data_IF_674279707870
#
_entry.id   IF_674279707870
#
_cell.length_a   1.000
_cell.length_b   1.000
_cell.length_c   1.000
_cell.angle_alpha   90.00
_cell.angle_beta   90.00
_cell.angle_gamma   90.00
#
_symmetry.space_group_name_H-M   'P 1'
#
loop_
_entity.id
_entity.type
_entity.pdbx_description
1 polymer ?
#
# COMPACT_ATOMS: atom_id res chain seq x y z
N UNK A 1 43.46 15.66 3.62
CA UNK A 1 42.15 15.33 3.92
C UNK A 1 41.43 16.28 4.15
N UNK A 2 40.50 16.22 2.68
CA UNK A 2 39.42 17.46 2.42
C UNK A 2 38.18 17.18 3.30
N UNK A 3 37.54 18.48 4.21
CA UNK A 3 36.55 17.85 4.52
C UNK A 3 35.24 17.99 3.68
N UNK A 4 34.77 17.05 2.91
CA UNK A 4 33.01 16.84 2.65
C UNK A 4 32.58 17.19 3.21
N UNK A 5 31.74 18.39 3.21
CA UNK A 5 30.77 18.99 3.18
C UNK A 5 29.40 18.23 2.93
N UNK A 6 29.76 17.43 3.14
CA UNK A 6 28.73 16.30 2.54
C UNK A 6 26.64 16.98 2.62
N UNK A 7 26.54 16.81 1.56
CA UNK A 7 25.00 17.34 1.27
C UNK A 7 24.33 16.39 2.57
N UNK A 8 23.12 16.48 2.70
CA UNK A 8 22.34 16.18 3.65
C UNK A 8 21.20 15.68 3.23
N UNK A 9 20.80 16.02 2.30
CA UNK A 9 19.25 15.33 1.37
C UNK A 9 19.27 14.36 1.86
N UNK A 10 17.47 14.23 2.30
CA UNK A 10 16.57 15.35 1.82
C UNK A 10 16.47 16.02 2.59
N UNK A 11 17.18 15.56 4.33
CA UNK A 11 17.02 16.99 5.72
C UNK A 11 17.16 18.34 5.24
N UNK A 12 18.22 18.43 4.48
CA UNK A 12 18.69 20.04 4.29
C UNK A 12 18.25 20.14 2.47
N UNK A 13 17.08 21.12 2.64
CA UNK A 13 16.46 21.70 1.06
C UNK A 13 15.93 23.10 1.59
N UNK A 14 17.36 23.75 0.73
CA UNK A 14 18.28 23.88 0.42
C UNK A 14 19.31 23.46 0.71
N UNK A 15 20.53 23.09 -0.03
CA UNK A 15 21.87 22.57 -0.01
C UNK A 15 22.81 23.17 -0.74
N UNK A 16 23.92 23.06 0.24
CA UNK A 16 25.26 23.86 -0.67
C UNK A 16 25.84 23.33 -1.12
N UNK A 17 26.53 22.95 -2.17
CA UNK A 17 27.80 22.08 -2.88
C UNK A 17 29.49 23.00 -3.42
N UNK A 18 30.18 22.47 -2.91
CA UNK A 18 31.61 23.12 -3.69
C UNK A 18 32.03 22.93 -4.63
N UNK A 19 32.30 23.38 -5.75
CA UNK A 19 32.43 22.42 -7.00
C UNK A 19 33.05 23.45 -8.26
N UNK A 20 34.70 23.20 -8.79
CA UNK A 20 35.26 24.06 -9.17
C UNK A 20 35.46 25.26 -8.64
N UNK A 21 35.96 25.36 -7.59
CA UNK A 21 35.74 26.62 -6.92
C UNK A 21 34.52 27.62 -6.47
N UNK A 22 33.39 27.24 -7.20
CA UNK A 22 32.23 27.75 -7.10
C UNK A 22 31.39 27.02 -6.09
N UNK A 23 30.53 27.61 -4.88
CA UNK A 23 29.91 27.62 -4.38
C UNK A 23 28.36 27.48 -5.24
N UNK A 24 27.77 26.33 -5.40
CA UNK A 24 26.18 26.23 -6.12
C UNK A 24 25.40 25.73 -4.61
N UNK A 25 24.39 26.54 -4.83
CA UNK A 25 23.05 26.47 -3.88
C UNK A 25 21.96 25.75 -4.74
N UNK A 26 21.42 24.35 -4.00
CA UNK A 26 20.77 23.43 -5.14
C UNK A 26 19.33 23.50 -3.98
N UNK A 27 18.10 23.91 -4.50
CA UNK A 27 16.63 23.65 -4.11
C UNK A 27 15.95 22.60 -4.55
N UNK A 28 15.76 21.16 -4.69
CA UNK A 28 15.03 20.82 -5.34
C UNK A 28 13.43 20.81 -5.13
N UNK A 29 13.52 21.14 -5.97
CA UNK A 29 11.80 21.17 -6.33
C UNK A 29 10.78 19.89 -6.51
N UNK A 30 11.41 19.28 -7.75
CA UNK A 30 10.93 17.74 -8.22
C UNK A 30 12.23 17.12 -8.01
N UNK A 31 12.28 16.15 -7.67
CA UNK A 31 13.41 15.00 -7.69
C UNK A 31 13.22 14.71 -8.53
N UNK A 32 12.42 14.01 -9.54
CA UNK A 32 12.25 13.41 -10.71
C UNK A 32 12.00 11.40 -10.12
N UNK A 33 12.36 11.07 -11.49
CA UNK A 33 12.41 9.57 -11.17
C UNK A 33 13.44 9.37 -12.87
N UNK A 34 14.42 7.78 -12.59
CA UNK A 34 15.16 7.11 -13.78
C UNK A 34 14.20 6.74 -14.19
N UNK A 35 14.03 7.14 -15.85
CA UNK A 35 13.77 6.05 -16.40
C UNK A 35 13.72 4.79 -16.52
N UNK A 36 13.30 3.71 -17.28
CA UNK A 36 13.57 2.68 -17.37
C UNK A 36 14.73 2.12 -18.05
N UNK A 37 15.49 1.15 -17.66
CA UNK A 37 16.98 0.79 -18.27
C UNK A 37 17.20 0.68 -19.67
N UNK A 38 15.91 1.28 -20.76
CA UNK A 38 16.08 0.91 -22.09
C UNK A 38 15.74 2.22 -22.48
N UNK A 39 15.39 3.26 -21.95
CA UNK A 39 14.99 4.57 -22.08
C UNK A 39 16.40 5.63 -21.24
N UNK A 40 17.20 5.00 -20.47
CA UNK A 40 17.79 6.34 -19.43
C UNK A 40 18.70 6.81 -20.31
N UNK A 41 19.25 7.62 -20.38
CA UNK A 41 20.18 8.82 -21.20
C UNK A 41 21.27 9.09 -19.42
N UNK A 42 22.72 8.62 -20.46
CA UNK A 42 23.78 9.83 -19.24
C UNK A 42 24.24 10.83 -19.32
N UNK A 43 25.35 11.71 -19.08
CA UNK A 43 25.81 12.86 -18.87
C UNK A 43 27.39 12.67 -18.70
N UNK A 44 28.18 12.89 -19.05
CA UNK A 44 29.84 12.68 -18.96
C UNK A 44 30.16 14.07 -18.50
N UNK A 45 31.08 14.17 -17.40
CA UNK A 45 32.26 15.17 -16.68
C UNK A 45 33.06 14.82 -18.06
N UNK A 46 33.69 16.14 -18.29
CA UNK A 46 34.99 16.35 -18.91
C UNK A 46 36.81 15.82 -18.46
N UNK A 47 36.44 15.07 -17.14
CA UNK A 47 37.29 14.27 -16.79
C UNK A 47 38.18 12.96 -16.96
N UNK A 48 39.11 12.93 -16.97
CA UNK A 48 40.34 11.76 -17.31
C UNK A 48 39.18 10.47 -17.17
N UNK A 49 39.00 10.11 -16.03
CA UNK A 49 37.88 9.31 -15.73
C UNK A 49 36.29 9.02 -15.99
N UNK A 50 35.85 9.96 -16.57
CA UNK A 50 35.08 9.71 -17.54
C UNK A 50 33.48 9.26 -16.99
N UNK A 51 33.26 9.50 -15.81
CA UNK A 51 32.07 9.95 -14.99
C UNK A 51 30.80 10.07 -15.51
N UNK A 52 30.35 9.34 -15.50
CA UNK A 52 28.85 9.28 -16.25
C UNK A 52 27.82 9.78 -14.69
N UNK A 53 26.72 10.84 -15.17
CA UNK A 53 25.51 10.72 -14.51
C UNK A 53 24.38 10.77 -15.54
N UNK A 54 23.59 9.67 -14.63
CA UNK A 54 22.25 9.15 -14.84
C UNK A 54 21.40 10.80 -15.04
N UNK A 55 20.38 10.70 -16.06
CA UNK A 55 19.99 12.31 -16.21
C UNK A 55 18.17 11.45 -15.92
N UNK A 56 17.52 11.96 -14.56
CA UNK A 56 16.14 11.95 -14.51
C UNK A 56 14.81 12.58 -15.46
N UNK A 57 14.01 12.28 -15.15
CA UNK A 57 12.83 12.20 -15.69
C UNK A 57 11.99 13.19 -14.71
N UNK A 58 11.24 14.36 -15.23
CA UNK A 58 10.45 15.07 -14.78
C UNK A 58 11.51 15.73 -12.92
N UNK A 59 12.57 16.33 -13.46
CA UNK A 59 13.12 16.30 -12.77
C UNK A 59 13.27 17.87 -12.37
N UNK A 60 13.09 19.00 -11.30
CA UNK A 60 13.10 20.21 -11.05
C UNK A 60 13.85 20.50 -9.99
N UNK A 61 14.56 21.69 -10.25
CA UNK A 61 16.07 22.26 -9.31
C UNK A 61 15.64 23.70 -9.60
N UNK A 62 15.64 24.78 -8.23
CA UNK A 62 16.25 25.64 -8.16
C UNK A 62 17.87 25.92 -7.75
N UNK A 63 18.53 26.23 -8.68
CA UNK A 63 20.29 27.11 -8.79
C UNK A 63 20.65 28.08 -8.34
N UNK A 64 21.45 28.08 -7.70
CA UNK A 64 22.01 29.50 -7.59
C UNK A 64 23.65 29.49 -7.23
N UNK A 65 24.17 30.29 -7.82
CA UNK A 65 26.01 30.76 -8.07
C UNK A 65 26.35 31.90 -8.26
N UNK A 66 27.38 32.40 -7.46
CA UNK A 66 28.40 34.12 -7.67
C UNK A 66 27.56 34.48 -6.10
N UNK A 67 28.33 35.80 -6.55
CA UNK A 67 28.11 36.71 -5.22
C UNK A 67 27.50 37.88 -6.03
N UNK A 68 26.61 38.56 -4.90
CA UNK A 68 25.99 39.95 -5.06
C UNK A 68 25.50 39.98 -6.38
N UNK A 69 25.55 41.46 -6.88
CA UNK A 69 24.79 41.79 -7.92
C UNK A 69 25.15 40.73 -9.63
N UNK A 70 25.99 39.89 -9.51
CA UNK A 70 26.44 38.71 -10.78
C UNK A 70 25.90 37.15 -9.83
N UNK A 71 25.25 37.66 -8.64
CA UNK A 71 24.80 35.91 -8.33
C UNK A 71 23.12 35.02 -9.49
N UNK A 72 23.63 34.37 -10.20
CA UNK A 72 22.59 33.40 -11.22
C UNK A 72 22.03 32.90 -10.07
N UNK A 73 20.33 33.10 -10.13
CA UNK A 73 19.92 31.98 -9.94
C UNK A 73 18.51 31.75 -10.74
N UNK A 74 18.54 30.73 -11.08
CA UNK A 74 17.51 30.15 -12.41
C UNK A 74 16.92 28.47 -11.70
N UNK A 75 15.63 28.07 -12.41
CA UNK A 75 15.61 27.01 -12.33
C UNK A 75 15.74 25.88 -13.31
N UNK A 76 16.06 25.02 -13.11
CA UNK A 76 16.70 23.88 -14.29
C UNK A 76 15.82 22.72 -13.88
N UNK A 77 15.40 22.62 -15.43
CA UNK A 77 13.96 21.25 -15.60
C UNK A 77 14.47 20.11 -16.68
N UNK A 78 14.15 18.89 -16.27
CA UNK A 78 14.77 17.88 -17.49
C UNK A 78 13.42 16.97 -17.51
N UNK A 79 12.94 17.27 -18.46
CA UNK A 79 11.60 16.03 -19.00
C UNK A 79 11.89 15.12 -20.09
N UNK A 80 12.00 14.06 -20.03
CA UNK A 80 11.83 13.00 -21.38
C UNK A 80 10.35 13.07 -22.46
N UNK A 81 10.84 13.05 -23.66
CA UNK A 81 9.83 13.36 -24.24
C UNK A 81 9.60 11.86 -24.59
N UNK A 82 8.07 11.39 -25.47
CA UNK A 82 7.83 10.08 -25.85
C UNK A 82 8.88 9.40 -26.69
N UNK A 83 10.18 10.49 -27.48
CA UNK A 83 10.68 9.15 -28.27
C UNK A 83 11.77 8.77 -27.30
N UNK A 84 11.57 9.10 -25.83
CA UNK A 84 13.23 8.66 -25.11
C UNK A 84 14.36 9.53 -25.12
N UNK A 85 14.02 10.50 -25.53
CA UNK A 85 14.86 12.20 -25.72
C UNK A 85 14.46 12.82 -24.28
N UNK A 86 15.83 13.02 -23.19
CA UNK A 86 15.67 13.94 -22.78
C UNK A 86 15.35 15.47 -23.07
N UNK A 87 14.84 16.48 -22.38
CA UNK A 87 14.80 17.87 -22.95
C UNK A 87 15.49 18.50 -21.63
N UNK A 88 16.19 19.50 -21.93
CA UNK A 88 16.59 20.49 -20.85
C UNK A 88 16.67 21.90 -21.05
N UNK A 89 15.94 21.97 -19.71
CA UNK A 89 15.17 23.65 -20.15
C UNK A 89 15.46 24.55 -18.59
N UNK A 90 15.83 25.45 -18.72
CA UNK A 90 16.23 26.56 -18.08
C UNK A 90 15.83 28.09 -18.42
N UNK A 91 15.09 27.94 -16.73
CA UNK A 91 13.93 29.25 -16.96
C UNK A 91 15.13 30.17 -15.96
N UNK A 92 15.03 31.37 -16.44
CA UNK A 92 15.59 32.48 -15.60
C UNK A 92 14.79 34.05 -15.62
N UNK A 93 15.25 34.75 -15.17
CA UNK A 93 14.81 36.15 -15.02
C UNK A 93 15.62 37.24 -15.53
N UNK A 94 15.33 37.92 -16.86
CA UNK A 94 16.03 39.10 -16.74
C UNK A 94 15.23 40.45 -17.51
N UNK A 95 15.46 41.24 -16.58
CA UNK A 95 14.43 42.49 -16.91
C UNK A 95 13.22 42.23 -16.83
N UNK A 96 12.61 41.90 -15.32
CA UNK A 96 11.75 41.76 -15.04
C UNK A 96 10.37 40.86 -15.90
N UNK A 97 11.30 40.00 -16.91
CA UNK A 97 11.05 39.07 -18.03
C UNK A 97 11.16 37.77 -17.88
N UNK A 98 10.48 36.74 -17.84
CA UNK A 98 10.69 35.35 -17.91
C UNK A 98 11.41 34.86 -19.07
N UNK A 99 12.60 34.58 -19.23
CA UNK A 99 13.11 33.38 -20.00
C UNK A 99 13.52 31.81 -20.03
N UNK A 100 13.32 31.26 -21.06
CA UNK A 100 13.28 30.08 -21.28
C UNK A 100 14.39 29.89 -22.41
N UNK A 101 15.91 28.71 -21.99
CA UNK A 101 16.28 27.97 -22.94
C UNK A 101 16.06 26.92 -22.86
N UNK A 102 16.32 25.86 -24.23
CA UNK A 102 15.59 24.50 -24.17
C UNK A 102 16.84 23.99 -25.28
N UNK A 103 17.77 23.18 -24.98
CA UNK A 103 18.29 22.23 -25.15
C UNK A 103 17.79 20.54 -25.14
N UNK A 104 18.00 19.70 -26.38
CA UNK A 104 17.52 18.10 -26.58
C UNK A 104 19.04 17.70 -26.76
N UNK A 105 20.21 18.67 -27.12
CA UNK A 105 21.72 17.82 -27.01
C UNK A 105 22.24 17.50 -25.70
N UNK A 106 22.30 18.16 -24.55
CA UNK A 106 23.12 17.87 -23.67
C UNK A 106 22.90 19.29 -22.42
N UNK A 107 22.80 18.70 -21.00
CA UNK A 107 22.34 19.83 -19.96
C UNK A 107 23.58 20.80 -20.32
N UNK A 108 25.14 20.39 -21.17
CA UNK A 108 25.71 21.77 -20.70
C UNK A 108 25.70 22.28 -21.91
N UNK A 109 25.27 22.04 -23.25
CA UNK A 109 24.36 23.02 -24.08
C UNK A 109 23.43 23.76 -23.96
N UNK A 110 22.83 23.56 -23.32
CA UNK A 110 21.41 24.26 -22.41
C UNK A 110 22.24 25.54 -21.13
N UNK A 111 23.09 25.46 -20.56
CA UNK A 111 23.83 25.87 -19.79
C UNK A 111 24.03 27.01 -20.40
N UNK A 112 25.27 26.75 -20.98
CA UNK A 112 26.00 27.68 -22.20
C UNK A 112 24.70 28.83 -23.14
N UNK A 113 23.93 28.39 -23.38
CA UNK A 113 23.06 28.99 -24.27
C UNK A 113 22.27 30.15 -23.13
N UNK A 114 22.18 29.65 -21.99
CA UNK A 114 21.63 30.36 -20.88
C UNK A 114 22.44 31.28 -20.87
N UNK A 115 23.96 31.20 -20.25
CA UNK A 115 25.03 31.97 -20.43
C UNK A 115 25.15 33.37 -21.37
N UNK A 116 25.60 32.26 -22.85
CA UNK A 116 24.65 33.74 -23.95
C UNK A 116 24.04 34.38 -23.88
N UNK A 117 22.68 33.91 -23.36
CA UNK A 117 21.30 34.59 -23.41
C UNK A 117 21.94 35.85 -22.15
N UNK A 118 22.90 35.60 -20.96
CA UNK A 118 22.61 36.52 -20.11
C UNK A 118 24.07 37.67 -20.60
N UNK A 119 25.34 37.15 -21.20
CA UNK A 119 26.02 37.66 -21.67
C UNK A 119 26.65 37.13 -23.23
N UNK A 120 26.10 37.96 -24.56
CA UNK A 120 26.29 37.38 -25.51
C UNK A 120 28.07 37.15 -25.89
N UNK A 121 28.52 38.27 -25.61
CA UNK A 121 30.15 38.44 -25.39
C UNK A 121 31.02 37.30 -24.85
N UNK A 122 30.40 36.01 -24.09
CA UNK A 122 31.41 35.78 -22.83
C UNK A 122 32.21 34.37 -23.83
N UNK A 123 33.12 34.23 -23.26
CA UNK A 123 33.88 33.09 -23.47
C UNK A 123 33.92 32.25 -22.55
N UNK A 124 33.46 32.35 -21.43
CA UNK A 124 32.96 31.04 -20.60
C UNK A 124 32.33 30.30 -20.47
N UNK A 125 32.80 28.73 -20.20
CA UNK A 125 31.58 27.60 -20.04
C UNK A 125 31.28 27.18 -18.84
N UNK A 126 29.99 27.13 -18.82
CA UNK A 126 29.07 26.30 -17.75
C UNK A 126 28.92 24.98 -17.74
N UNK A 127 29.21 24.16 -16.83
CA UNK A 127 29.22 22.93 -16.67
C UNK A 127 27.85 22.94 -16.27
N UNK A 128 27.13 21.77 -17.26
CA UNK A 128 25.64 21.46 -17.20
C UNK A 128 25.38 20.50 -16.00
N UNK A 129 25.97 19.16 -15.78
CA UNK A 129 26.44 18.65 -14.59
C UNK A 129 25.92 19.84 -13.14
N UNK A 130 26.72 21.14 -13.34
CA UNK A 130 26.69 21.64 -12.12
C UNK A 130 25.76 22.33 -11.75
N UNK A 131 25.56 23.16 -13.30
CA UNK A 131 24.01 24.08 -13.30
C UNK A 131 23.29 22.87 -12.73
N UNK A 132 22.70 21.67 -13.35
CA UNK A 132 21.35 21.09 -12.51
C UNK A 132 21.61 20.64 -11.72
N UNK A 133 22.81 20.22 -11.21
CA UNK A 133 22.82 19.48 -9.43
C UNK A 133 22.76 17.92 -10.22
N UNK A 134 23.41 17.62 -11.38
CA UNK A 134 23.33 16.00 -11.68
C UNK A 134 24.54 15.22 -10.51
N UNK A 135 25.20 15.85 -9.73
CA UNK A 135 26.38 15.18 -9.49
C UNK A 135 26.10 15.30 -8.10
N UNK A 136 24.94 15.71 -7.50
CA UNK A 136 24.36 15.94 -6.24
C UNK A 136 24.04 14.05 -5.44
N UNK A 137 25.52 13.81 -5.19
CA UNK A 137 25.20 12.61 -4.92
C UNK A 137 23.63 11.92 -3.75
N UNK A 138 23.66 12.52 -3.14
CA UNK A 138 22.57 12.22 -2.15
C UNK A 138 21.11 12.20 -3.24
N UNK A 139 21.27 12.99 -3.73
CA UNK A 139 19.99 13.25 -4.46
C UNK A 139 19.90 12.06 -5.04
N UNK A 140 20.93 11.80 -6.12
CA UNK A 140 20.81 10.23 -7.15
C UNK A 140 20.69 9.61 -6.15
N UNK A 141 21.30 9.39 -4.43
CA UNK A 141 21.08 8.01 -3.73
C UNK A 141 19.78 8.18 -3.44
N UNK A 142 18.83 9.15 -3.01
CA UNK A 142 17.16 9.32 -2.82
C UNK A 142 16.61 8.88 -3.44
N UNK A 143 16.56 9.21 -5.13
CA UNK A 143 15.93 8.55 -6.33
C UNK A 143 15.82 7.03 -6.63
N UNK A 144 17.28 6.92 -6.62
CA UNK A 144 17.56 5.26 -6.31
C UNK A 144 16.84 4.50 -5.21
N UNK A 145 16.58 4.91 -4.16
CA UNK A 145 16.35 4.28 -2.72
C UNK A 145 14.25 4.42 -3.60
N UNK A 146 14.28 5.14 -4.10
CA UNK A 146 12.92 5.11 -4.30
C UNK A 146 12.13 4.40 -5.48
N UNK A 147 13.11 4.76 -6.51
CA UNK A 147 13.48 3.51 -8.00
C UNK A 147 13.56 2.24 -7.11
N UNK A 148 14.70 1.71 -5.98
CA UNK A 148 14.77 0.28 -5.37
C UNK A 148 13.73 -0.04 -4.59
N UNK A 149 12.08 0.35 -5.00
CA UNK A 149 10.83 -0.15 -4.79
C UNK A 149 11.81 -2.14 -4.90
N UNK A 150 11.79 -2.45 -3.75
CA UNK A 150 12.43 -3.80 -3.74
C UNK A 150 11.50 -4.62 -4.98
N UNK A 151 12.42 -4.73 -5.64
CA UNK A 151 11.48 -5.47 -6.56
C UNK A 151 11.23 -7.04 -5.77
N UNK A 152 9.34 -6.82 -6.10
CA UNK A 152 8.93 -8.17 -5.36
C UNK A 152 9.50 -9.30 -5.60
N UNK A 153 9.43 -10.37 -5.01
CA UNK A 153 9.77 -11.79 -5.22
C UNK A 153 8.79 -12.25 -6.13
N UNK A 154 8.72 -12.90 -7.07
CA UNK A 154 7.82 -12.96 -7.89
C UNK A 154 6.61 -13.60 -7.10
N UNK A 155 5.28 -13.86 -7.16
CA UNK A 155 4.32 -14.53 -6.54
C UNK A 155 4.50 -15.80 -6.03
N UNK A 156 5.34 -17.12 -7.53
CA UNK A 156 4.96 -18.32 -7.18
C UNK A 156 6.43 -18.40 -6.07
N UNK A 157 7.25 -17.57 -5.85
CA UNK A 157 8.40 -17.99 -5.03
C UNK A 157 8.39 -17.50 -3.31
N UNK A 158 7.30 -17.03 -3.45
CA UNK A 158 6.53 -16.46 -2.44
C UNK A 158 5.90 -18.22 -1.00
N UNK A 159 6.49 -18.19 -0.02
CA UNK A 159 5.63 -18.78 0.82
C UNK A 159 4.10 -18.43 0.83
N UNK A 160 3.38 -19.66 1.54
CA UNK A 160 1.92 -18.99 1.87
C UNK A 160 1.30 -17.87 2.60
N UNK A 161 2.14 -17.57 3.72
CA UNK A 161 2.26 -16.60 4.47
C UNK A 161 2.67 -15.00 3.75
N UNK A 162 3.63 -15.15 3.07
CA UNK A 162 3.63 -14.03 2.52
C UNK A 162 2.88 -14.05 1.01
N UNK A 163 2.52 -14.47 0.55
CA UNK A 163 1.54 -14.68 -0.34
C UNK A 163 0.42 -13.90 -0.14
N UNK A 164 -0.60 -14.47 1.29
CA UNK A 164 -1.70 -13.75 1.82
C UNK A 164 -1.30 -12.18 2.30
N UNK A 165 -0.25 -12.23 3.09
CA UNK A 165 0.54 -10.40 3.62
C UNK A 165 0.01 -9.67 2.42
N UNK A 166 0.90 -10.21 1.39
CA UNK A 166 0.92 -9.44 0.26
C UNK A 166 -0.06 -9.22 -0.14
N UNK A 167 -1.41 -9.64 -0.58
CA UNK A 167 -2.88 -10.04 -0.76
C UNK A 167 -3.29 -8.77 -0.02
N UNK A 168 -3.12 -9.38 1.29
CA UNK A 168 -3.73 -8.44 2.38
C UNK A 168 -3.12 -6.88 2.55
N UNK A 169 -1.78 -6.71 2.50
CA UNK A 169 -1.45 -5.64 2.10
C UNK A 169 -2.11 -4.64 0.63
N UNK A 170 -2.44 -5.26 -0.18
CA UNK A 170 -3.16 -4.45 -1.65
C UNK A 170 -4.10 -4.26 -1.39
N UNK A 171 -5.42 -5.10 -0.41
CA UNK A 171 -6.29 -4.97 0.02
C UNK A 171 -6.36 -3.61 0.37
N UNK A 172 -5.76 -3.60 2.00
CA UNK A 172 -5.43 -2.30 2.64
C UNK A 172 -4.97 -1.06 1.63
N UNK A 173 -4.66 -1.43 1.03
CA UNK A 173 -3.85 -0.11 -0.03
C UNK A 173 -4.92 0.27 -0.83
N UNK A 174 -5.87 -0.48 -1.32
CA UNK A 174 -7.02 -0.17 -2.17
C UNK A 174 -8.21 0.73 -1.44
N UNK A 175 -8.37 0.14 -0.23
CA UNK A 175 -9.36 0.81 0.44
C UNK A 175 -8.73 2.73 0.48
N UNK A 176 -7.58 2.48 1.13
CA UNK A 176 -6.68 3.80 1.12
C UNK A 176 -7.18 4.73 -0.10
N UNK A 177 -7.15 4.49 -1.14
CA UNK A 177 -6.90 4.91 -2.38
C UNK A 177 -8.59 5.50 -2.64
N UNK A 178 -9.20 4.17 -2.49
CA UNK A 178 -11.07 4.41 -2.31
C UNK A 178 -11.37 5.29 -1.42
N UNK A 179 -10.95 5.72 -0.69
CA UNK A 179 -11.83 6.91 0.68
C UNK A 179 -10.75 8.48 -0.02
N UNK A 180 -9.56 8.15 -0.95
CA UNK A 180 -8.76 9.59 -1.00
C UNK A 180 -9.41 10.45 -2.34
N UNK A 181 -9.87 8.92 -3.30
CA UNK A 181 -10.81 9.34 -4.69
C UNK A 181 -11.68 9.62 -5.13
N UNK A 182 -12.90 9.03 -3.67
CA UNK A 182 -14.29 9.11 -3.03
C UNK A 182 -14.21 10.34 -3.89
N UNK A 183 -13.40 11.27 -3.12
CA UNK A 183 -14.19 13.02 -2.91
C UNK A 183 -14.11 13.84 -4.47
N UNK A 184 -13.24 13.29 -5.31
CA UNK A 184 -13.42 13.86 -6.68
C UNK A 184 -14.77 13.50 -7.72
N UNK A 185 -15.51 11.90 -7.20
CA UNK A 185 -16.50 11.59 -8.27
C UNK A 185 -17.34 11.60 -7.28
N UNK A 186 -18.10 12.06 -5.85
CA UNK A 186 -18.82 11.85 -5.71
C UNK A 186 -19.37 13.23 -3.99
N UNK A 187 -20.52 13.60 -4.19
CA UNK A 187 -20.26 14.63 -2.98
C UNK A 187 -20.46 13.59 -2.11
N UNK A 188 -19.72 14.50 -0.64
CA UNK A 188 -19.79 13.94 0.71
C UNK A 188 -21.18 13.57 1.14
N UNK A 189 -22.61 14.10 1.02
CA UNK A 189 -23.06 13.36 1.61
C UNK A 189 -24.16 12.21 0.63
N UNK A 190 -23.33 11.55 -0.30
CA UNK A 190 -23.66 10.64 -1.09
C UNK A 190 -22.94 9.12 -0.36
N UNK A 191 -22.04 9.56 0.67
CA UNK A 191 -21.59 8.70 1.84
C UNK A 191 -20.96 7.25 0.67
N UNK A 192 -20.37 7.10 -0.09
CA UNK A 192 -20.00 6.02 -1.06
C UNK A 192 -19.08 4.80 0.25
N UNK A 193 -19.17 3.65 0.04
CA UNK A 193 -18.66 2.62 0.54
C UNK A 193 -18.40 1.46 -0.35
N UNK A 194 -16.73 1.26 -0.06
CA UNK A 194 -16.54 0.17 -0.50
C UNK A 194 -16.81 -1.26 0.07
N UNK A 195 -17.17 -2.17 -0.66
CA UNK A 195 -17.94 -3.25 0.02
C UNK A 195 -17.05 -4.27 0.01
N UNK A 196 -16.12 -4.95 -0.98
CA UNK A 196 -15.15 -6.26 -1.42
C UNK A 196 -14.76 -5.96 -2.40
N UNK A 197 -13.34 -6.37 -2.47
CA UNK A 197 -12.76 -6.56 -3.66
C UNK A 197 -12.63 -7.63 -3.68
N UNK A 198 -12.57 -8.30 -5.06
CA UNK A 198 -12.27 -9.91 -5.64
C UNK A 198 -11.07 -9.76 -6.89
N UNK A 199 -9.75 -10.54 -6.77
CA UNK A 199 -8.68 -10.25 -7.62
C UNK A 199 -8.27 -12.33 -7.42
N UNK A 200 -7.73 -11.71 -8.68
CA UNK A 200 -7.03 -13.16 -8.97
C UNK A 200 -5.47 -12.84 -9.20
N UNK A 201 -4.47 -13.58 -8.09
CA UNK A 201 -2.74 -13.38 -8.78
C UNK A 201 -2.71 -14.80 -8.94
N UNK A 202 -2.34 -15.39 -10.23
CA UNK A 202 -1.95 -16.48 -11.24
C UNK A 202 -2.91 -16.85 -11.21
N UNK A 203 -3.18 -18.09 -10.00
CA UNK A 203 -4.35 -19.01 -9.66
C UNK A 203 -5.00 -19.22 -8.73
N UNK A 204 -4.58 -17.89 -8.01
CA UNK A 204 -5.25 -17.83 -6.51
C UNK A 204 -6.25 -16.65 -6.17
N UNK A 205 -7.34 -17.13 -5.80
CA UNK A 205 -8.80 -15.54 -6.02
C UNK A 205 -8.09 -15.73 -4.63
N UNK A 206 -8.65 -13.65 -4.69
CA UNK A 206 -8.25 -13.31 -2.97
C UNK A 206 -9.81 -12.29 -3.24
N UNK A 207 -10.50 -12.47 -1.86
CA UNK A 207 -11.58 -11.79 -1.47
C UNK A 207 -11.37 -10.97 -0.24
N UNK A 208 -11.03 -9.69 -0.28
CA UNK A 208 -11.03 -8.55 0.74
C UNK A 208 -12.67 -8.03 0.96
N UNK A 209 -13.21 -8.32 1.96
CA UNK A 209 -14.36 -7.57 2.12
C UNK A 209 -14.05 -6.66 3.67
N UNK A 210 -14.67 -5.27 3.23
CA UNK A 210 -14.55 -3.72 4.13
C UNK A 210 -16.32 -3.83 4.34
N UNK A 211 -17.06 -4.09 4.34
CA UNK A 211 -18.27 -3.56 4.94
C UNK A 211 -17.87 -4.22 6.38
N UNK A 212 -18.01 -3.76 7.25
CA UNK A 212 -17.95 -4.54 8.54
C UNK A 212 -19.20 -5.92 8.99
N UNK A 213 -18.47 -6.73 9.31
CA UNK A 213 -19.59 -8.06 9.51
C UNK A 213 -20.58 -7.58 10.86
N UNK A 214 -21.88 -7.18 9.95
CA UNK A 214 -22.89 -7.53 10.92
C UNK A 214 -22.64 -8.31 11.66
N UNK A 215 -22.22 -8.40 13.28
CA UNK A 215 -21.97 -9.59 14.04
C UNK A 215 -23.16 -10.33 14.31
N UNK A 216 -24.12 -9.78 14.18
CA UNK A 216 -25.97 -10.13 14.49
C UNK A 216 -25.92 -11.14 13.31
N UNK A 217 -25.60 -10.94 12.13
CA UNK A 217 -26.04 -11.36 10.41
C UNK A 217 -24.94 -12.40 10.63
N UNK A 218 -23.61 -12.55 11.16
CA UNK A 218 -22.58 -13.75 10.95
C UNK A 218 -22.62 -14.99 12.16
N UNK A 219 -23.24 -13.87 13.07
CA UNK A 219 -23.87 -14.76 14.52
C UNK A 219 -25.16 -16.03 13.87
N UNK A 220 -26.30 -15.09 13.42
CA UNK A 220 -27.47 -15.45 12.12
C UNK A 220 -26.75 -17.01 11.64
N UNK A 221 -25.91 -16.33 10.54
CA UNK A 221 -25.50 -17.35 9.76
C UNK A 221 -24.70 -18.53 10.60
N UNK A 222 -24.11 -18.44 11.56
CA UNK A 222 -23.40 -19.97 12.15
C UNK A 222 -23.85 -20.53 12.79
N UNK A 223 -25.12 -20.06 13.41
CA UNK A 223 -26.59 -20.42 14.17
C UNK A 223 -27.49 -21.48 13.09
N UNK A 224 -27.98 -20.47 12.13
CA UNK A 224 -27.91 -21.72 11.12
C UNK A 224 -27.14 -22.84 10.62
N UNK A 225 -26.10 -23.00 10.28
CA UNK A 225 -25.28 -23.63 10.57
C UNK A 225 -25.29 -24.67 11.10
N UNK A 226 -25.32 -24.28 12.60
CA UNK A 226 -24.81 -25.23 13.53
C UNK A 226 -26.38 -26.05 13.58
N UNK A 227 -27.59 -25.62 13.72
CA UNK A 227 -28.62 -26.16 13.23
C UNK A 227 -28.76 -27.15 12.52
N UNK A 228 -28.54 -26.79 11.09
CA UNK A 228 -27.97 -27.95 10.15
C UNK A 228 -27.58 -29.38 10.11
N UNK A 229 -26.32 -28.79 11.16
CA UNK A 229 -25.33 -29.36 11.73
C UNK A 229 -26.01 -30.77 13.08
N UNK A 230 -26.66 -29.54 13.55
CA UNK A 230 -27.67 -30.73 14.86
C UNK A 230 -28.16 -31.61 14.04
N UNK A 231 -29.25 -30.86 13.39
CA UNK A 231 -30.35 -32.06 12.55
C UNK A 231 -30.26 -32.68 11.90
N UNK A 232 -28.52 -33.17 11.00
CA UNK A 232 -28.44 -33.97 10.00
C UNK A 232 -26.98 -34.02 9.81
N UNK A 233 -26.69 -35.03 11.81
CA UNK A 233 -25.23 -35.07 12.27
C UNK A 233 -24.16 -35.68 10.89
N UNK A 234 -23.23 -34.79 10.97
CA UNK A 234 -22.27 -35.38 9.86
C UNK A 234 -20.76 -35.63 10.70
N UNK A 235 -20.13 -36.31 10.66
CA UNK A 235 -18.91 -36.39 11.42
C UNK A 235 -17.54 -35.24 11.18
N UNK A 236 -17.19 -35.37 12.62
CA UNK A 236 -16.50 -34.26 12.82
C UNK A 236 -15.25 -34.10 11.34
N UNK A 237 -14.61 -35.12 11.17
CA UNK A 237 -13.41 -35.58 10.10
C UNK A 237 -14.23 -34.85 8.65
N UNK A 238 -15.97 -35.74 8.31
CA UNK A 238 -16.38 -35.32 7.10
C UNK A 238 -16.66 -33.48 6.93
N UNK A 239 -16.93 -33.27 8.05
CA UNK A 239 -17.03 -31.74 7.80
C UNK A 239 -16.09 -30.56 7.72
N UNK A 240 -14.71 -31.52 8.68
CA UNK A 240 -13.27 -31.06 8.55
C UNK A 240 -12.97 -30.61 6.78
N UNK A 241 -13.09 -31.39 6.37
CA UNK A 241 -12.80 -32.47 5.09
C UNK A 241 -13.86 -31.34 3.83
N UNK A 242 -14.95 -31.10 3.99
CA UNK A 242 -15.52 -30.21 3.04
C UNK A 242 -15.47 -29.01 3.24
N UNK A 243 -15.06 -28.27 4.63
CA UNK A 243 -15.03 -27.15 4.54
C UNK A 243 -13.22 -26.83 4.58
N UNK A 244 -12.51 -28.05 4.41
CA UNK A 244 -11.25 -27.64 3.62
C UNK A 244 -11.50 -27.27 2.16
N UNK A 245 -12.49 -27.90 1.69
CA UNK A 245 -12.66 -27.94 0.05
C UNK A 245 -13.88 -26.80 -0.22
N UNK A 246 -14.99 -26.59 0.62
CA UNK A 246 -15.78 -25.27 0.30
C UNK A 246 -14.94 -23.67 1.56
N UNK A 247 -14.52 -22.73 1.07
CA UNK A 247 -13.96 -21.33 1.94
C UNK A 247 -15.02 -20.97 2.44
N UNK A 248 -16.10 -20.61 2.11
CA UNK A 248 -17.38 -20.20 2.13
C UNK A 248 -18.32 -20.71 3.38
N UNK A 249 -17.54 -22.39 4.03
CA UNK A 249 -18.59 -23.04 5.13
C UNK A 249 -17.58 -22.18 6.39
N UNK A 250 -18.49 -22.00 7.44
CA UNK A 250 -17.90 -22.08 8.64
C UNK A 250 -16.91 -22.96 9.09
N UNK A 251 -15.21 -22.88 9.84
CA UNK A 251 -14.42 -23.67 10.25
C UNK A 251 -15.44 -24.38 11.65
N UNK A 252 -15.19 -25.64 11.68
CA UNK A 252 -15.42 -26.57 12.76
C UNK A 252 -15.12 -25.86 14.46
N UNK A 253 -14.13 -25.46 14.35
CA UNK A 253 -14.24 -24.41 15.60
C UNK A 253 -15.15 -23.47 15.90
N UNK A 254 -15.71 -23.01 15.15
CA UNK A 254 -16.51 -21.71 15.25
C UNK A 254 -17.55 -21.86 14.96
N UNK A 255 -18.25 -23.39 14.66
CA UNK A 255 -19.37 -24.20 14.91
C UNK A 255 -19.18 -24.50 16.41
N UNK A 256 -18.38 -25.37 16.97
CA UNK A 256 -18.11 -25.30 18.41
C UNK A 256 -18.31 -24.75 19.29
N UNK A 257 -17.89 -23.15 18.95
CA UNK A 257 -17.88 -22.18 19.79
C UNK A 257 -19.59 -22.02 20.00
N UNK A 258 -20.19 -21.65 18.69
CA UNK A 258 -21.35 -21.38 18.49
C UNK A 258 -22.55 -22.29 19.38
N UNK A 259 -22.15 -24.01 19.21
CA UNK A 259 -22.95 -24.59 20.11
C UNK A 259 -23.03 -24.47 21.67
N UNK A 260 -21.16 -23.90 22.14
CA UNK A 260 -20.89 -23.87 23.54
C UNK A 260 -21.98 -22.23 24.29
N UNK A 261 -21.65 -21.45 23.29
CA UNK A 261 -22.81 -20.16 23.44
C UNK A 261 -24.07 -20.64 23.21
N UNK A 262 -24.53 -21.55 22.49
CA UNK A 262 -26.54 -21.88 22.69
C UNK A 262 -26.63 -22.62 24.15
N UNK A 263 -25.69 -23.17 24.32
CA UNK A 263 -25.96 -24.20 25.42
C UNK A 263 -25.83 -23.35 27.02
N UNK A 264 -24.89 -22.17 26.64
CA UNK A 264 -25.03 -21.77 27.98
C UNK A 264 -25.73 -21.08 28.01
N UNK A 265 -26.39 -20.19 26.93
CA UNK A 265 -28.08 -19.62 26.79
C UNK A 265 -29.02 -20.26 27.25
N UNK A 266 -28.91 -21.51 26.64
CA UNK A 266 -30.21 -22.50 26.97
C UNK A 266 -30.36 -22.90 28.54
N UNK A 267 -29.15 -22.89 29.50
CA UNK A 267 -28.82 -23.27 30.77
C UNK A 267 -29.21 -22.27 31.60
N UNK A 268 -28.99 -21.17 30.81
CA UNK A 268 -29.43 -20.25 32.07
C UNK A 268 -31.23 -19.73 31.86
N UNK A 269 -31.46 -19.66 30.94
CA UNK A 269 -33.05 -19.89 30.33
C UNK A 269 -33.57 -20.99 30.69
N UNK A 270 -33.40 -22.09 30.77
CA UNK A 270 -33.60 -23.69 30.92
C UNK A 270 -33.28 -24.07 32.10
N UNK A 271 -33.21 -23.81 33.50
CA UNK A 271 -32.65 -24.41 34.42
C UNK A 271 -32.92 -25.81 34.76
N UNK A 272 -31.66 -26.41 34.14
CA UNK A 272 -31.97 -28.14 34.49
C UNK A 272 -31.49 -28.51 36.36
N UNK A 273 -32.43 -28.91 36.94
CA UNK A 273 -32.15 -29.62 37.97
C UNK A 273 -32.32 -30.80 38.26
N UNK A 274 -31.09 -31.51 38.66
CA UNK A 274 -30.49 -32.80 38.70
C UNK A 274 -31.27 -32.90 39.98
N UNK A 275 -32.89 -34.06 40.22
CA UNK A 275 -32.78 -34.76 41.10
C UNK A 275 -31.98 -35.65 41.70
N UNK A 276 -31.89 -36.16 42.83
CA UNK A 276 -31.00 -37.22 43.32
C UNK A 276 -32.32 -38.24 43.85
N UNK A 277 -32.93 -39.23 43.75
CA UNK A 277 -34.22 -40.13 43.32
C UNK A 277 -33.54 -40.76 44.71
N UNK A 278 -32.26 -40.50 45.65
CA UNK A 278 -32.03 -41.64 46.39
C UNK A 278 -32.48 -41.55 47.44
N UNK A 279 -33.06 -40.37 48.02
CA UNK A 279 -33.91 -40.16 49.65
C UNK A 279 -35.23 -39.89 48.98
N UNK A 280 -36.02 -40.44 47.99
CA UNK A 280 -37.02 -39.62 48.28
C UNK A 280 -38.04 -40.71 49.36
N UNK A 281 -39.05 -40.52 50.26
CA UNK A 281 -39.30 -41.41 51.56
C UNK A 281 -40.81 -41.48 50.72
N UNK A 282 -41.17 -42.72 50.04
CA UNK A 282 -42.46 -43.16 49.40
C UNK A 282 -43.70 -42.93 50.55
N UNK A 283 -44.39 -41.58 51.17
CA UNK A 283 -44.68 -41.81 52.17
C UNK A 283 -46.21 -42.32 51.42
N UNK A 284 -45.71 -43.31 51.85
CA UNK A 284 -47.67 -43.86 52.33
C UNK A 284 -48.74 -43.94 51.55
N UNK A 285 -49.16 -44.69 50.75
CA UNK A 285 -50.90 -44.77 50.67
C UNK A 285 -51.69 -43.82 50.14
N UNK A 286 -51.54 -43.58 48.31
CA UNK A 286 -53.35 -43.18 48.21
C UNK A 286 -53.35 -44.88 47.13
N UNK A 287 -54.62 -44.71 48.06
CA UNK A 287 -55.52 -45.61 47.66
C UNK A 287 -56.52 -44.26 46.90
N UNK A 288 -56.37 -44.32 45.57
CA UNK A 288 -57.36 -43.73 44.98
C UNK A 288 -57.64 -45.18 43.63
N UNK A 289 -58.90 -45.41 43.22
CA UNK A 289 -59.53 -46.36 42.27
C UNK A 289 -58.70 -45.69 40.92
N UNK A 290 -58.55 -46.73 40.23
CA UNK A 290 -57.72 -46.33 39.21
C UNK A 290 -58.82 -45.78 37.88
N UNK A 291 -58.38 -44.67 37.49
CA UNK A 291 -59.25 -43.89 36.93
C UNK A 291 -59.22 -44.14 35.32
N UNK A 292 -58.81 -45.13 34.88
CA UNK A 292 -58.56 -46.02 33.35
C UNK A 292 -59.56 -47.45 33.39
N UNK A 293 -60.46 -47.68 32.98
CA UNK A 293 -61.15 -48.89 32.75
C UNK A 293 -61.00 -49.24 30.96
N UNK A 294 -59.90 -48.45 30.66
CA UNK A 294 -59.71 -49.26 29.16
C UNK A 294 -58.78 -50.24 28.70
N UNK A 295 -59.24 -51.34 28.58
CA UNK A 295 -58.42 -52.84 28.34
C UNK A 295 -57.50 -52.66 27.27
N UNK A 296 -57.94 -51.79 26.49
CA UNK A 296 -57.05 -51.75 25.47
C UNK A 296 -55.34 -51.42 25.71
N UNK A 297 -55.21 -50.43 26.80
CA UNK A 297 -54.26 -49.24 27.25
C UNK A 297 -53.54 -50.62 28.13
N UNK A 298 -54.18 -51.50 28.77
CA UNK A 298 -53.04 -52.05 29.91
C UNK A 298 -52.26 -53.85 28.91
N UNK A 299 -52.74 -53.76 27.75
CA UNK A 299 -52.36 -54.98 27.23
C UNK A 299 -51.04 -54.45 26.18
N UNK A 300 -50.57 -53.07 25.86
CA UNK A 300 -49.19 -52.73 25.39
C UNK A 300 -48.23 -52.00 26.50
N UNK A 301 -48.43 -51.98 27.54
CA UNK A 301 -47.42 -52.00 28.61
C UNK A 301 -46.81 -53.62 29.17
N UNK A 302 -47.49 -54.84 28.35
CA UNK A 302 -46.57 -56.06 29.12
C UNK A 302 -45.74 -57.05 27.75
#
# INVERSE_FOLDING_TARGET
MSSSNQSKYPENNPFLLKQNNTNYTYTIIKEGFYPSKNIICYTSARSRNGTQFKIPNKYLVQTSWGRGNLRHTIKCEIEYELDGQPVFRIWFEKNFQQYVVESKESPTKAANEYLRSKNPNTHANLSGIHVFGLNATDVEKEREKKNHSHSFKPFNMLSESMKTKRSRSFSIHMDTIFQNETLNFYNSSDQPVLQEIRFNVQNKNYLANYCDKNEEKENQHIDAFTKVIDQGPISRDAYQNLAALQPELPRDRVILNARKRINEEMSQKIPISILNIKHTPLASTINEAPDIEDQEIVEEIL
#
